data_IF_778037770388
#
_entry.id   IF_778037770388
#
_cell.length_a   1.000
_cell.length_b   1.000
_cell.length_c   1.000
_cell.angle_alpha   90.00
_cell.angle_beta   90.00
_cell.angle_gamma   90.00
#
_symmetry.space_group_name_H-M   'P 1'
#
loop_
_entity.id
_entity.type
_entity.pdbx_description
1 polymer ?
#
# COMPACT_ATOMS: atom_id res chain seq x y z
N UNK A 1 8.82 -7.02 19.07
CA UNK A 1 7.97 -7.46 18.44
C UNK A 1 7.56 -6.10 17.68
N UNK A 2 7.50 -5.96 16.29
CA UNK A 2 6.78 -4.78 15.72
C UNK A 2 5.51 -4.71 15.32
N UNK A 3 4.83 -3.61 14.70
CA UNK A 3 3.52 -3.75 14.49
C UNK A 3 3.63 -4.67 13.30
N UNK A 4 4.32 -4.77 12.47
CA UNK A 4 4.17 -5.40 11.12
C UNK A 4 4.23 -7.15 12.18
N UNK A 5 5.05 -7.23 12.70
CA UNK A 5 5.11 -8.75 13.62
C UNK A 5 3.54 -9.28 13.31
N UNK A 6 3.19 -8.24 14.00
CA UNK A 6 1.38 -8.36 14.36
C UNK A 6 0.73 -8.88 13.23
N UNK A 7 0.47 -8.01 11.63
CA UNK A 7 -0.08 -8.24 11.00
C UNK A 7 -0.13 -9.46 10.22
N UNK A 8 1.16 -10.28 10.82
CA UNK A 8 1.68 -11.70 10.00
C UNK A 8 1.20 -12.59 11.32
N UNK A 9 0.86 -12.45 12.27
CA UNK A 9 0.87 -13.07 13.47
C UNK A 9 -0.74 -14.37 13.30
N UNK A 10 -0.71 -15.88 13.52
CA UNK A 10 -1.60 -16.10 13.41
C UNK A 10 -2.68 -16.35 14.82
N UNK A 11 -3.66 -15.66 14.51
CA UNK A 11 -4.33 -15.74 15.81
C UNK A 11 -5.23 -16.44 15.81
N UNK A 12 -5.89 -16.94 17.27
CA UNK A 12 -7.03 -18.30 17.30
C UNK A 12 -7.91 -17.85 16.82
N UNK A 13 -9.05 -17.03 16.31
CA UNK A 13 -9.90 -16.40 15.62
C UNK A 13 -9.74 -15.43 14.56
N UNK A 14 -10.31 -15.42 13.68
CA UNK A 14 -11.13 -14.11 12.68
C UNK A 14 -11.31 -12.98 13.53
N UNK A 15 -12.33 -13.27 14.55
CA UNK A 15 -12.05 -11.69 15.68
C UNK A 15 -11.08 -11.23 16.52
N UNK A 16 -10.48 -11.89 16.95
CA UNK A 16 -8.75 -11.57 18.14
C UNK A 16 -8.09 -10.59 16.20
N UNK A 17 -7.91 -11.30 15.00
CA UNK A 17 -7.38 -11.17 13.60
C UNK A 17 -7.80 -9.65 13.47
N UNK A 18 -9.23 -9.69 13.00
CA UNK A 18 -9.79 -8.36 12.83
C UNK A 18 -10.07 -7.36 13.98
N UNK A 19 -9.60 -7.75 15.37
CA UNK A 19 -9.91 -6.76 16.28
C UNK A 19 -8.19 -6.00 16.26
N UNK A 20 -7.34 -6.53 15.70
CA UNK A 20 -5.86 -6.10 16.07
C UNK A 20 -6.01 -5.44 14.53
N UNK A 21 -6.49 -6.09 13.44
CA UNK A 21 -6.54 -5.23 11.63
C UNK A 21 -6.94 -3.60 12.39
N UNK A 22 -8.13 -3.58 12.11
CA UNK A 22 -8.92 -2.84 12.93
C UNK A 22 -8.33 -1.35 13.63
N UNK A 23 -7.23 -1.67 14.66
CA UNK A 23 -6.52 -0.89 15.65
C UNK A 23 -5.85 -0.63 15.04
N UNK A 24 -4.80 -1.49 13.89
CA UNK A 24 -3.47 -1.40 13.31
C UNK A 24 -4.21 0.43 12.18
N UNK A 25 -4.92 -0.59 11.23
CA UNK A 25 -5.52 0.50 10.15
C UNK A 25 -6.33 1.63 10.37
N UNK A 26 -6.50 1.81 11.52
CA UNK A 26 -6.94 3.11 12.26
C UNK A 26 -6.34 3.88 12.59
N UNK A 27 -4.81 2.91 13.15
CA UNK A 27 -4.31 3.96 13.14
C UNK A 27 -3.23 4.95 12.12
N UNK A 28 -3.01 3.65 10.84
CA UNK A 28 -2.33 4.37 9.75
C UNK A 28 -3.04 5.40 8.76
N UNK A 29 -4.49 5.18 9.39
CA UNK A 29 -5.54 6.11 8.30
C UNK A 29 -5.62 7.24 9.31
N UNK A 30 -5.71 7.18 10.29
CA UNK A 30 -5.74 8.56 11.46
C UNK A 30 -4.18 9.26 11.14
N UNK A 31 -3.16 8.82 11.03
CA UNK A 31 -1.55 9.01 11.37
C UNK A 31 -1.75 10.17 10.58
N UNK A 32 -1.51 11.62 10.33
CA UNK A 32 -0.98 12.94 9.66
C UNK A 32 0.11 12.31 8.87
N UNK A 33 0.34 12.52 7.37
CA UNK A 33 1.38 12.88 6.80
C UNK A 33 2.96 13.63 7.22
N UNK A 34 3.54 12.26 7.99
CA UNK A 34 5.17 12.48 8.54
C UNK A 34 5.98 13.44 7.94
N UNK A 35 6.51 14.40 8.97
CA UNK A 35 7.28 15.39 8.67
C UNK A 35 8.24 15.13 7.32
N UNK A 36 9.22 13.98 7.37
CA UNK A 36 9.83 13.52 6.09
C UNK A 36 9.24 13.03 4.67
N UNK A 37 8.10 12.74 4.85
CA UNK A 37 6.77 13.24 3.76
C UNK A 37 6.91 14.33 3.29
N UNK A 38 6.39 15.50 4.15
CA UNK A 38 6.02 16.99 3.76
C UNK A 38 7.49 17.15 3.11
N UNK A 39 8.71 16.79 4.03
CA UNK A 39 9.76 17.38 3.66
C UNK A 39 10.08 17.32 1.81
N UNK A 40 10.08 16.44 2.01
CA UNK A 40 10.54 15.55 0.56
C UNK A 40 9.39 16.47 -0.43
N UNK A 41 8.28 16.18 -0.21
CA UNK A 41 7.03 17.13 -1.21
C UNK A 41 7.83 18.36 -1.28
N UNK A 42 8.19 18.80 -0.58
CA UNK A 42 8.72 20.72 -0.98
C UNK A 42 9.62 20.49 -1.97
N UNK A 43 10.90 19.47 -1.48
CA UNK A 43 11.97 19.37 -2.20
C UNK A 43 11.92 19.12 -4.10
N UNK A 44 10.86 17.71 -3.78
CA UNK A 44 10.53 17.66 -5.33
C UNK A 44 9.45 17.93 -6.40
N UNK A 45 8.44 18.66 -5.33
CA UNK A 45 6.65 19.34 -5.81
C UNK A 45 7.46 19.86 -7.10
N UNK A 46 8.32 20.64 -7.56
CA UNK A 46 8.61 21.77 -8.43
C UNK A 46 9.11 20.55 -10.00
N UNK A 47 10.36 19.66 -9.44
CA UNK A 47 10.65 18.87 -10.45
C UNK A 47 9.29 17.45 -11.07
N UNK A 48 9.97 17.11 -12.35
CA UNK A 48 9.10 15.95 -12.64
C UNK A 48 9.24 14.31 -11.85
N UNK A 49 8.92 14.47 -11.21
CA UNK A 49 8.99 13.06 -10.38
C UNK A 49 7.71 11.53 -10.82
N UNK A 50 8.00 10.57 -10.15
CA UNK A 50 7.11 9.64 -9.80
C UNK A 50 7.90 9.10 -8.53
N UNK A 51 6.25 8.57 -7.66
CA UNK A 51 6.85 7.89 -6.36
C UNK A 51 6.41 6.23 -6.43
N UNK A 52 7.02 5.41 -6.83
CA UNK A 52 7.40 3.84 -6.40
C UNK A 52 7.20 3.77 -4.86
N UNK A 53 6.65 3.08 -4.66
CA UNK A 53 6.34 2.80 -2.71
C UNK A 53 5.66 1.20 -2.94
N UNK A 54 6.71 0.55 -2.06
CA UNK A 54 6.95 -0.72 -1.17
C UNK A 54 5.95 -0.55 0.01
N UNK A 55 5.38 0.31 0.68
CA UNK A 55 4.98 0.87 1.69
C UNK A 55 3.85 1.02 1.53
N UNK A 56 2.56 0.43 2.56
CA UNK A 56 1.06 0.44 2.27
C UNK A 56 0.67 0.92 3.69
N UNK A 57 1.31 2.04 4.12
CA UNK A 57 0.34 2.53 5.48
C UNK A 57 0.05 3.95 4.74
N UNK A 58 -0.42 4.38 3.39
CA UNK A 58 -0.94 5.48 3.00
C UNK A 58 0.08 7.02 3.48
N UNK A 59 0.70 6.85 3.83
CA UNK A 59 1.70 8.17 3.79
C UNK A 59 2.51 8.87 2.84
N UNK A 60 2.67 7.87 1.65
CA UNK A 60 2.44 8.17 -0.20
C UNK A 60 1.09 8.83 -0.56
N UNK A 61 0.57 8.29 -0.33
CA UNK A 61 -1.17 8.63 -0.28
C UNK A 61 -1.75 9.83 0.09
N UNK A 62 -1.67 9.78 1.04
CA UNK A 62 -1.50 11.63 2.01
C UNK A 62 -0.78 12.25 1.79
N UNK A 63 0.20 12.71 0.95
CA UNK A 63 1.47 13.58 0.46
C UNK A 63 1.16 13.55 -0.72
N UNK A 64 1.09 12.97 -1.86
CA UNK A 64 1.36 12.66 -3.49
C UNK A 64 0.26 12.56 -3.91
N UNK A 65 0.09 13.88 -4.97
CA UNK A 65 -0.78 12.71 -5.99
C UNK A 65 -1.48 12.16 -6.67
N UNK A 66 -2.15 11.39 -6.51
CA UNK A 66 -2.53 9.55 -7.57
C UNK A 66 -1.78 9.68 -8.60
N UNK A 67 -2.23 10.62 -9.35
CA UNK A 67 -1.63 10.32 -11.04
C UNK A 67 0.20 9.93 -10.61
N UNK A 68 0.98 10.78 -9.71
CA UNK A 68 2.27 10.07 -9.45
C UNK A 68 2.76 9.46 -8.62
N UNK A 69 1.79 8.60 -8.21
CA UNK A 69 2.11 7.10 -6.99
C UNK A 69 1.58 5.83 -7.91
N UNK A 70 2.40 4.85 -7.52
CA UNK A 70 2.04 3.35 -7.60
C UNK A 70 2.08 2.76 -6.36
N UNK A 71 1.31 2.40 -5.49
CA UNK A 71 1.77 1.56 -4.17
C UNK A 71 2.16 0.35 -4.56
N UNK A 72 3.04 -0.05 -4.77
CA UNK A 72 2.98 -1.77 -5.69
C UNK A 72 2.25 -2.52 -4.85
N UNK A 73 2.72 -2.77 -3.46
CA UNK A 73 2.16 -4.29 -2.66
C UNK A 73 0.34 -3.60 -2.05
N UNK A 74 0.39 -2.59 -2.91
CA UNK A 74 -1.36 -2.27 -2.00
C UNK A 74 -0.90 -1.24 -0.82
N UNK A 75 -2.72 -1.17 -0.52
CA UNK A 75 -2.56 0.03 0.69
C UNK A 75 -3.81 -0.48 1.53
N UNK A 76 -3.60 -0.06 3.04
CA UNK A 76 -4.23 -0.57 4.11
C UNK A 76 -5.53 0.16 4.22
N UNK A 77 -5.35 1.50 3.54
CA UNK A 77 -6.86 2.26 3.17
C UNK A 77 -7.69 1.43 2.27
N UNK A 78 -7.35 0.01 1.92
CA UNK A 78 -8.81 -0.51 1.02
C UNK A 78 -8.49 -2.00 1.43
N UNK A 79 -9.76 -2.60 1.61
CA UNK A 79 -9.86 -4.26 1.31
C UNK A 79 -10.30 -4.55 -0.23
N UNK A 80 -9.93 -5.98 0.25
CA UNK A 80 -10.71 -6.51 -1.23
C UNK A 80 -11.09 -7.86 -0.69
N UNK A 81 -11.66 -8.87 -1.63
CA UNK A 81 -11.90 -9.71 -1.52
C UNK A 81 -11.26 -10.99 -1.39
N UNK A 82 -10.91 -12.05 -0.30
CA UNK A 82 -10.36 -13.20 0.10
C UNK A 82 -10.01 -14.10 -1.00
N UNK A 83 -11.33 -14.04 -1.44
CA UNK A 83 -11.57 -15.08 -2.94
C UNK A 83 -11.45 -13.88 -3.59
N UNK A 84 -10.86 -13.32 -4.73
CA UNK A 84 -11.14 -12.12 -5.82
C UNK A 84 -11.49 -12.61 -6.77
N UNK A 85 -13.34 -12.51 -6.50
CA UNK A 85 -14.47 -12.86 -7.53
C UNK A 85 -14.54 -11.64 -8.57
N UNK A 86 -14.54 -10.41 -7.75
CA UNK A 86 -14.63 -8.85 -8.52
C UNK A 86 -13.76 -8.23 -8.20
N UNK A 87 -13.04 -7.05 -9.43
CA UNK A 87 -11.87 -6.20 -9.25
C UNK A 87 -11.79 -4.92 -8.43
N UNK A 88 -12.84 -4.90 -7.14
CA UNK A 88 -13.21 -4.16 -6.33
C UNK A 88 -12.58 -3.71 -5.10
N UNK A 89 -12.34 -2.40 -5.24
CA UNK A 89 -11.61 -2.31 -3.80
C UNK A 89 -12.92 -1.54 -3.03
N UNK A 90 -12.53 -1.80 -1.43
CA UNK A 90 -13.98 -1.37 -0.56
C UNK A 90 -12.18 -0.12 -0.02
N UNK A 91 -13.27 0.86 0.64
CA UNK A 91 -12.63 1.31 1.41
C UNK A 91 -12.91 0.72 2.97
N UNK A 92 -11.79 1.28 3.96
CA UNK A 92 -11.32 0.17 4.79
C UNK A 92 -11.78 1.01 5.90
N UNK A 93 -12.29 2.49 6.38
CA UNK A 93 -12.76 3.15 7.04
C UNK A 93 -13.89 2.82 7.80
N UNK A 94 -15.13 2.38 6.85
CA UNK A 94 -16.17 2.56 7.33
C UNK A 94 -15.98 0.92 8.07
N UNK A 95 -15.77 -0.21 7.47
CA UNK A 95 -15.99 -1.08 8.22
C UNK A 95 -14.96 -1.12 9.86
N UNK A 96 -13.63 -0.33 9.63
CA UNK A 96 -12.72 -0.46 10.95
C UNK A 96 -13.49 0.35 11.96
N UNK A 97 -14.19 1.80 11.61
CA UNK A 97 -15.11 2.67 12.70
C UNK A 97 -16.15 1.46 13.34
N UNK A 98 -16.53 0.68 12.34
CA UNK A 98 -17.76 -0.05 12.90
C UNK A 98 -17.10 -1.04 14.00
N UNK A 99 -16.36 -1.43 13.85
CA UNK A 99 -15.11 -2.80 14.35
C UNK A 99 -15.12 -2.35 15.37
N UNK A 100 -14.10 -0.88 15.73
CA UNK A 100 -13.78 -0.03 16.75
C UNK A 100 -15.12 0.78 17.67
N UNK A 101 -16.12 0.85 17.13
CA UNK A 101 -17.42 1.03 18.45
C UNK A 101 -17.31 -0.33 18.87
N UNK A 102 -18.07 -1.40 18.37
CA UNK A 102 -18.44 -2.61 19.04
C UNK A 102 -17.99 -3.77 19.35
N UNK A 103 -16.20 -3.90 19.27
CA UNK A 103 -15.16 -4.26 20.09
C UNK A 103 -15.19 -4.38 21.68
N UNK A 104 -15.20 -5.62 22.08
CA UNK A 104 -14.90 -5.65 23.63
C UNK A 104 -13.54 -6.27 23.70
N UNK A 105 -12.95 -5.69 24.29
CA UNK A 105 -11.39 -5.75 24.57
C UNK A 105 -10.15 -5.83 22.86
N UNK A 106 -10.15 -7.31 22.80
CA UNK A 106 -9.32 -7.85 22.17
C UNK A 106 -10.17 -8.62 20.68
N UNK A 107 -11.13 -8.60 21.35
CA UNK A 107 -12.31 -9.10 19.65
C UNK A 107 -13.34 -8.38 19.46
N UNK A 108 -13.57 -8.51 18.08
CA UNK A 108 -14.76 -7.83 17.14
C UNK A 108 -15.74 -8.69 17.74
N UNK A 109 -17.13 -8.00 17.28
CA UNK A 109 -18.07 -8.94 17.08
C UNK A 109 -18.29 -10.02 16.21
N UNK A 110 -18.58 -11.15 15.56
CA UNK A 110 -18.75 -11.92 14.63
C UNK A 110 -19.02 -11.32 13.03
N UNK A 111 -20.14 -10.92 13.55
CA UNK A 111 -21.22 -9.82 12.36
C UNK A 111 -21.03 -8.65 11.97
N UNK A 112 -19.29 -8.37 12.48
CA UNK A 112 -18.33 -6.96 12.22
C UNK A 112 -17.56 -7.24 11.06
N UNK A 113 -17.14 -9.00 11.08
CA UNK A 113 -15.95 -9.72 10.29
C UNK A 113 -16.24 -9.20 8.90
N UNK A 114 -15.62 -8.21 8.29
CA UNK A 114 -15.94 -7.63 6.94
C UNK A 114 -16.05 -8.62 5.92
N UNK A 115 -17.36 -9.07 5.24
CA UNK A 115 -17.45 -9.50 4.01
C UNK A 115 -17.96 -8.63 2.68
N UNK A 116 -17.50 -9.63 1.76
CA UNK A 116 -17.69 -9.31 0.12
C UNK A 116 -19.57 -9.43 0.00
N UNK A 117 -19.62 -7.98 -0.53
CA UNK A 117 -20.97 -7.84 -0.74
C UNK A 117 -21.62 -9.17 -1.92
N UNK A 118 -20.35 -9.30 -2.73
CA UNK A 118 -20.89 -10.39 -4.05
C UNK A 118 -20.72 -11.53 -3.80
N UNK A 119 -20.05 -12.11 -2.95
CA UNK A 119 -19.53 -13.80 -2.74
C UNK A 119 -19.82 -14.23 -1.32
N UNK A 120 -20.01 -13.04 0.01
CA UNK A 120 -20.33 -13.67 0.81
C UNK A 120 -18.77 -13.73 1.79
N UNK A 121 -17.80 -14.25 0.94
CA UNK A 121 -16.51 -14.68 0.97
C UNK A 121 -15.75 -13.46 2.14
N UNK A 122 -15.24 -13.50 3.26
CA UNK A 122 -14.04 -12.55 4.04
C UNK A 122 -13.43 -11.41 3.10
N UNK A 123 -13.28 -10.19 3.56
CA UNK A 123 -12.55 -9.18 2.93
C UNK A 123 -11.42 -9.57 3.44
N UNK A 124 -10.37 -9.09 3.29
CA UNK A 124 -8.52 -8.66 3.80
C UNK A 124 -8.65 -7.57 3.00
N UNK A 125 -7.80 -6.83 4.15
CA UNK A 125 -6.66 -5.50 3.55
C UNK A 125 -5.95 -6.04 2.18
N UNK A 126 -6.09 -4.88 1.33
CA UNK A 126 -5.95 -5.05 -0.06
C UNK A 126 -3.57 -4.71 0.34
N UNK A 127 -3.40 -5.92 0.57
CA UNK A 127 -1.69 -5.78 0.78
C UNK A 127 -1.08 -7.54 0.13
N UNK A 128 0.01 -7.16 -0.37
CA UNK A 128 0.21 -8.29 -0.99
C UNK A 128 0.98 -9.45 -0.46
N UNK A 129 -0.30 -10.78 -1.01
CA UNK A 129 -0.25 -11.64 -0.29
C UNK A 129 -0.50 -12.68 -1.50
N UNK A 130 -0.74 -13.87 -1.60
CA UNK A 130 -1.42 -14.69 -2.29
C UNK A 130 -2.86 -14.14 -3.00
N UNK A 131 -3.13 -14.05 -2.67
CA UNK A 131 -4.90 -13.23 -3.27
C UNK A 131 -4.76 -11.96 -3.47
N UNK A 132 -3.57 -11.17 -3.29
CA UNK A 132 -3.31 -10.30 -3.33
C UNK A 132 -4.05 -9.60 -5.40
N UNK A 133 -4.79 -8.73 -5.40
CA UNK A 133 -6.19 -8.23 -6.20
C UNK A 133 -5.08 -7.26 -7.14
N UNK A 134 -4.31 -7.65 -8.32
CA UNK A 134 -4.01 -7.07 -9.23
C UNK A 134 -4.83 -6.29 -10.26
N UNK A 135 -5.43 -5.52 -9.88
CA UNK A 135 -6.74 -5.27 -10.59
C UNK A 135 -6.65 -4.28 -11.54
N UNK A 136 -8.07 -3.37 -11.43
CA UNK A 136 -8.02 -2.13 -13.10
C UNK A 136 -7.06 -0.84 -12.57
N UNK A 137 -7.14 -1.07 -11.45
CA UNK A 137 -6.51 0.35 -10.21
C UNK A 137 -4.82 -0.08 -9.90
N UNK A 138 -4.35 -0.91 -9.87
CA UNK A 138 -2.91 -1.47 -9.62
C UNK A 138 -2.78 -1.64 -11.09
N UNK A 139 -3.18 -2.46 -11.76
CA UNK A 139 -2.48 -2.05 -13.46
C UNK A 139 -2.52 -0.59 -13.77
N UNK A 140 -3.45 0.50 -13.43
CA UNK A 140 -3.34 1.33 -13.85
C UNK A 140 -2.06 2.46 -13.22
N UNK A 141 -2.03 2.14 -12.40
CA UNK A 141 -1.17 2.64 -11.07
C UNK A 141 0.44 2.36 -11.62
N UNK A 142 0.87 0.98 -11.85
CA UNK A 142 1.82 0.39 -12.59
C UNK A 142 1.93 1.11 -13.97
N UNK A 143 1.04 1.24 -14.87
CA UNK A 143 1.22 1.63 -16.31
C UNK A 143 1.97 3.37 -16.51
N UNK A 144 1.27 3.92 -15.08
CA UNK A 144 1.69 5.50 -15.54
C UNK A 144 3.18 5.44 -15.07
N UNK A 145 3.64 4.57 -14.12
CA UNK A 145 5.02 4.30 -13.66
C UNK A 145 5.72 3.88 -14.99
N UNK A 146 5.21 3.00 -15.19
CA UNK A 146 6.38 2.50 -16.51
C UNK A 146 6.42 3.18 -17.83
N UNK A 147 5.17 4.02 -17.80
CA UNK A 147 5.08 4.81 -18.88
C UNK A 147 6.36 6.46 -18.53
N UNK A 148 6.02 6.75 -16.85
CA UNK A 148 6.91 7.95 -16.62
C UNK A 148 8.39 7.28 -17.18
N UNK A 149 8.84 6.15 -16.66
CA UNK A 149 10.16 5.96 -16.49
C UNK A 149 10.71 5.70 -18.22
N UNK A 150 9.40 4.86 -19.12
CA UNK A 150 9.69 5.06 -20.57
C UNK A 150 10.11 6.27 -21.47
N UNK A 151 9.12 7.57 -20.99
CA UNK A 151 9.04 8.68 -21.96
C UNK A 151 10.67 9.45 -20.91
N UNK A 152 11.34 9.34 -19.85
CA UNK A 152 12.04 9.72 -19.91
C UNK A 152 13.92 8.94 -19.79
N UNK A 153 13.76 7.71 -20.63
CA UNK A 153 14.73 6.87 -20.38
C UNK A 153 16.18 7.25 -20.97
N UNK A 154 15.92 8.26 -22.21
CA UNK A 154 16.88 8.98 -22.81
C UNK A 154 17.39 10.09 -22.35
N UNK A 155 16.91 10.43 -20.85
CA UNK A 155 17.28 11.67 -19.92
C UNK A 155 18.33 11.43 -18.86
N UNK A 156 18.90 12.76 -18.50
CA UNK A 156 19.34 12.88 -17.02
C UNK A 156 17.80 12.16 -15.80
N UNK A 157 18.19 11.67 -15.48
CA UNK A 157 17.13 10.69 -14.69
C UNK A 157 18.05 10.14 -13.11
N UNK A 158 17.54 10.84 -11.77
CA UNK A 158 17.89 10.34 -10.84
C UNK A 158 16.86 9.41 -10.27
N UNK A 159 17.73 8.21 -9.66
CA UNK A 159 16.51 6.86 -9.11
C UNK A 159 17.10 7.33 -7.70
N UNK A 160 15.93 7.63 -6.78
CA UNK A 160 16.41 8.27 -5.21
C UNK A 160 15.49 6.74 -4.95
N UNK A 161 16.59 6.30 -3.79
CA UNK A 161 15.76 4.89 -2.74
C UNK A 161 16.40 5.31 -1.43
N UNK A 162 15.18 5.81 -1.05
CA UNK A 162 14.85 6.17 0.09
C UNK A 162 14.30 4.74 1.07
N UNK A 163 14.85 4.28 2.75
CA UNK A 163 14.71 3.93 3.22
C UNK A 163 14.12 2.12 2.62
N UNK A 164 14.75 2.00 1.61
CA UNK A 164 14.77 0.41 0.92
C UNK A 164 15.36 -0.61 1.84
N UNK A 165 14.60 -1.61 1.89
CA UNK A 165 15.29 -2.54 2.50
C UNK A 165 15.52 -4.25 1.56
N UNK A 166 15.69 -5.39 2.09
CA UNK A 166 16.27 -6.45 1.12
C UNK A 166 14.66 -7.51 1.26
N UNK A 167 13.61 -6.88 1.98
CA UNK A 167 12.75 -7.79 1.81
C UNK A 167 12.03 -8.08 0.38
N UNK A 168 12.00 -7.32 -0.02
CA UNK A 168 11.58 -6.93 -1.37
C UNK A 168 12.22 -6.39 -2.93
N UNK A 169 13.45 -7.03 -2.64
CA UNK A 169 14.50 -6.38 -3.66
C UNK A 169 13.74 -6.12 -4.86
N UNK A 170 13.28 -7.45 -5.55
CA UNK A 170 12.52 -7.27 -6.65
C UNK A 170 11.58 -5.98 -7.49
N UNK A 171 11.81 -4.92 -6.36
CA UNK A 171 10.26 -4.18 -6.32
C UNK A 171 11.18 -3.06 -7.22
N UNK A 172 11.96 -2.24 -5.89
CA UNK A 172 12.70 -0.91 -6.14
C UNK A 172 14.22 -1.36 -6.58
N UNK A 173 14.80 -1.92 -5.72
CA UNK A 173 16.09 -2.01 -5.57
C UNK A 173 16.88 -2.85 -6.68
N UNK A 174 17.26 -3.97 -7.33
CA UNK A 174 16.76 -4.72 -8.00
C UNK A 174 16.60 -3.84 -9.40
N UNK A 175 15.35 -3.45 -9.97
CA UNK A 175 14.21 -2.68 -11.12
C UNK A 175 16.04 -1.52 -11.30
N UNK A 176 16.12 -0.68 -9.81
CA UNK A 176 16.62 0.87 -10.20
C UNK A 176 18.27 0.30 -10.97
N UNK A 177 18.79 -0.77 -9.68
CA UNK A 177 20.39 -0.94 -10.21
C UNK A 177 20.24 -1.12 -11.91
N UNK A 178 19.39 -2.06 -11.89
CA UNK A 178 19.71 -2.61 -13.81
C UNK A 178 18.73 -1.44 -14.93
N UNK A 179 18.07 -0.40 -14.52
CA UNK A 179 18.13 1.14 -15.41
C UNK A 179 19.43 1.34 -15.16
N UNK A 180 19.67 1.83 -13.45
CA UNK A 180 21.03 2.41 -13.79
C UNK A 180 22.59 1.86 -14.66
N UNK A 181 21.90 0.62 -15.02
CA UNK A 181 23.47 -0.14 -15.48
C UNK A 181 23.11 0.60 -16.93
N UNK A 182 21.21 0.46 -17.35
CA UNK A 182 21.13 0.22 -18.80
C UNK A 182 20.86 1.95 -19.45
N UNK A 183 20.65 2.95 -18.89
CA UNK A 183 19.93 3.79 -19.03
C UNK A 183 21.50 5.12 -19.24
N UNK A 184 21.81 5.82 -20.57
CA UNK A 184 22.90 6.47 -20.45
C UNK A 184 23.13 7.69 -19.49
N UNK A 185 22.03 8.36 -18.84
CA UNK A 185 22.57 9.58 -18.02
C UNK A 185 21.39 9.33 -16.85
N UNK A 186 21.61 8.06 -16.20
CA UNK A 186 20.91 7.75 -14.75
C UNK A 186 21.99 7.52 -14.13
N UNK A 187 21.33 8.54 -12.38
CA UNK A 187 22.62 8.18 -11.17
C UNK A 187 21.34 7.81 -9.90
N UNK A 188 21.68 6.77 -9.33
CA UNK A 188 21.21 6.12 -8.04
C UNK A 188 21.75 7.18 -6.98
#
# INVERSE_FOLDING_TARGET
KSLFDGFYHLYPSLEQQWAYYARYIDFMLRELASQPYLDLRSLIGHKDYFILSANVDTQAEKTFPDERTCNYQGSFAHLQCKQPCCDELFDASPYVERMLAGMAGFEVLSEDVPRCPHCGWQLVPWVRDDTFLQGAAWRESLGRYERFVRERSDRRVLLLELGVGEMTPGIITLPFWSMTAKLPDAHL
#
